data_IF_347825711969
#
_entry.id   IF_347825711969
#
_cell.length_a   1.000
_cell.length_b   1.000
_cell.length_c   1.000
_cell.angle_alpha   90.00
_cell.angle_beta   90.00
_cell.angle_gamma   90.00
#
_symmetry.space_group_name_H-M   'P 1'
#
loop_
_entity.id
_entity.type
_entity.pdbx_description
1 polymer ?
#
# COMPACT_ATOMS: atom_id res chain seq x y z
N UNK A 1 79.65 2.98 -42.70
CA UNK A 1 78.73 2.97 -41.53
C UNK A 1 77.03 2.99 -41.41
N UNK A 2 76.40 1.65 -41.34
CA UNK A 2 75.58 1.39 -41.08
C UNK A 2 74.61 1.81 -40.02
N UNK A 3 73.66 2.40 -40.60
CA UNK A 3 72.52 2.81 -39.54
C UNK A 3 71.07 3.24 -39.52
N UNK A 4 70.19 1.40 -39.81
CA UNK A 4 68.58 1.82 -39.86
C UNK A 4 67.99 2.27 -38.67
N UNK A 5 67.15 3.84 -39.23
CA UNK A 5 66.55 4.27 -38.32
C UNK A 5 64.66 4.15 -38.60
N UNK A 6 64.52 2.69 -38.38
CA UNK A 6 62.64 2.28 -38.18
C UNK A 6 62.67 2.32 -36.90
N UNK A 7 62.13 3.51 -36.57
CA UNK A 7 61.09 3.29 -35.54
C UNK A 7 60.35 4.79 -35.10
N UNK A 8 59.28 4.56 -35.64
CA UNK A 8 58.12 5.94 -35.30
C UNK A 8 56.48 5.93 -35.48
N UNK A 9 56.72 5.19 -36.34
CA UNK A 9 55.12 4.77 -36.24
C UNK A 9 54.29 3.49 -35.80
N UNK A 10 54.69 2.83 -34.50
CA UNK A 10 54.48 1.61 -34.33
C UNK A 10 54.04 2.40 -32.45
N UNK A 11 55.01 3.55 -32.00
CA UNK A 11 54.45 4.00 -30.62
C UNK A 11 53.19 4.70 -30.20
N UNK A 12 52.47 4.96 -31.52
CA UNK A 12 51.80 6.27 -31.27
C UNK A 12 49.77 5.45 -31.74
N UNK A 13 49.99 3.82 -31.65
CA UNK A 13 48.49 3.36 -32.13
C UNK A 13 48.71 2.67 -30.35
N UNK A 14 49.59 2.49 -29.74
CA UNK A 14 48.99 1.75 -28.56
C UNK A 14 48.50 2.59 -27.30
N UNK A 15 48.80 4.08 -27.70
CA UNK A 15 48.06 4.94 -26.61
C UNK A 15 46.76 5.28 -26.37
N UNK A 16 45.98 5.38 -27.81
CA UNK A 16 44.74 5.35 -27.87
C UNK A 16 43.54 4.44 -27.60
N UNK A 17 44.16 2.75 -27.34
CA UNK A 17 43.18 1.74 -27.31
C UNK A 17 42.62 1.80 -25.69
N UNK A 18 43.57 2.52 -24.66
CA UNK A 18 43.80 2.15 -23.55
C UNK A 18 42.72 2.94 -22.54
N UNK A 19 42.23 3.90 -23.22
CA UNK A 19 41.23 5.06 -22.77
C UNK A 19 39.31 4.17 -23.31
N UNK A 20 39.19 3.42 -23.65
CA UNK A 20 37.62 3.18 -23.85
C UNK A 20 37.41 2.29 -22.94
N UNK A 21 38.31 1.36 -22.25
CA UNK A 21 37.81 0.51 -21.57
C UNK A 21 37.72 0.06 -19.89
N UNK A 22 37.79 1.53 -19.81
CA UNK A 22 37.51 2.10 -17.96
C UNK A 22 36.69 2.73 -18.06
N UNK A 23 35.41 2.72 -18.63
CA UNK A 23 34.27 3.96 -18.73
C UNK A 23 32.69 2.86 -19.27
N UNK A 24 32.88 1.63 -19.51
CA UNK A 24 31.93 0.84 -19.76
C UNK A 24 31.40 -0.13 -18.04
N UNK A 25 31.75 0.26 -17.33
CA UNK A 25 32.09 -1.06 -16.13
C UNK A 25 31.21 -0.27 -15.30
N UNK A 26 31.05 1.30 -14.95
CA UNK A 26 30.15 2.13 -14.27
C UNK A 26 28.49 2.23 -13.96
N UNK A 27 28.13 1.84 -15.55
CA UNK A 27 26.66 2.06 -15.85
C UNK A 27 25.94 0.79 -15.30
N UNK A 28 25.93 -0.20 -15.20
CA UNK A 28 25.58 -1.45 -14.93
C UNK A 28 25.08 -2.00 -13.28
N UNK A 29 25.55 -0.84 -12.26
CA UNK A 29 25.43 -0.98 -10.91
C UNK A 29 24.91 0.13 -10.21
N UNK A 30 23.63 0.81 -11.27
CA UNK A 30 22.81 1.23 -11.01
C UNK A 30 21.67 0.69 -10.20
N UNK A 31 21.73 -0.73 -10.01
CA UNK A 31 20.55 -1.14 -8.93
C UNK A 31 20.84 -1.22 -8.28
N UNK A 32 20.57 0.14 -7.63
CA UNK A 32 20.63 0.39 -5.93
C UNK A 32 19.26 0.37 -5.76
N UNK A 33 18.92 -1.00 -5.02
CA UNK A 33 18.10 -1.60 -3.91
C UNK A 33 18.57 0.07 -3.62
N UNK A 34 16.97 0.45 -3.49
CA UNK A 34 16.35 1.82 -2.62
C UNK A 34 16.38 1.13 -1.27
N UNK A 35 16.99 1.60 -0.13
CA UNK A 35 17.22 0.92 0.95
C UNK A 35 16.11 0.71 1.72
N UNK A 36 15.25 -0.27 1.40
CA UNK A 36 14.25 -0.33 1.90
C UNK A 36 14.66 0.28 3.43
N UNK A 37 14.26 1.02 4.01
CA UNK A 37 14.17 1.31 5.33
C UNK A 37 13.22 0.60 6.11
N UNK A 38 13.75 -0.37 6.42
CA UNK A 38 12.90 -1.25 7.68
C UNK A 38 13.68 -0.01 8.83
N UNK A 39 12.31 0.32 8.59
CA UNK A 39 11.78 1.64 10.07
C UNK A 39 11.89 0.35 11.48
N UNK A 40 12.98 0.83 12.06
CA UNK A 40 13.66 -0.06 13.27
C UNK A 40 11.55 -0.42 13.74
N UNK A 41 11.97 -1.44 13.74
CA UNK A 41 10.18 -1.99 13.88
C UNK A 41 9.54 -1.76 14.92
N UNK A 42 8.79 -0.59 14.59
CA UNK A 42 8.80 0.57 15.63
C UNK A 42 7.53 0.05 16.64
N UNK A 43 7.75 0.08 17.69
CA UNK A 43 6.93 0.28 19.09
C UNK A 43 5.93 1.80 18.70
N UNK A 44 6.34 2.49 18.22
CA UNK A 44 5.19 3.77 17.83
C UNK A 44 3.54 3.20 17.61
N UNK A 45 3.89 2.13 16.86
CA UNK A 45 2.74 1.51 16.78
C UNK A 45 2.40 0.07 17.06
N UNK A 46 1.13 0.21 18.06
CA UNK A 46 0.80 -0.35 18.77
C UNK A 46 -0.63 -1.07 18.73
N UNK A 47 -0.94 -2.52 18.72
CA UNK A 47 -2.01 -2.97 18.32
C UNK A 47 -3.05 -2.61 19.47
N UNK A 48 -4.55 -2.59 19.50
CA UNK A 48 -5.45 -2.21 20.78
C UNK A 48 -6.61 -3.37 20.59
N UNK A 49 -6.92 -3.95 21.61
CA UNK A 49 -8.47 -4.25 21.21
C UNK A 49 -9.57 -3.31 21.74
N UNK A 50 -10.21 -2.83 21.05
CA UNK A 50 -11.85 -1.88 21.47
C UNK A 50 -12.32 -2.00 21.88
N UNK A 51 -12.74 -3.52 21.78
CA UNK A 51 -14.21 -4.39 22.26
C UNK A 51 -14.05 -5.30 21.78
N UNK A 52 -14.85 -6.16 22.78
CA UNK A 52 -15.30 -7.80 22.53
C UNK A 52 -16.84 -7.88 21.92
N UNK A 53 -17.70 -8.50 20.62
CA UNK A 53 -18.94 -8.43 20.70
C UNK A 53 -18.43 -10.16 20.82
N UNK A 54 -19.99 -10.66 21.43
CA UNK A 54 -20.53 -12.42 21.45
C UNK A 54 -21.69 -12.12 20.19
N UNK A 55 -21.60 -12.93 19.38
CA UNK A 55 -22.98 -12.68 18.46
C UNK A 55 -24.30 -13.83 18.67
N UNK A 56 -24.26 -14.73 20.22
CA UNK A 56 -24.85 -15.13 19.99
C UNK A 56 -25.58 -16.78 19.69
N UNK A 57 -24.61 -16.71 18.52
CA UNK A 57 -24.48 -18.14 17.41
C UNK A 57 -23.13 -19.00 17.93
N UNK A 58 -22.44 -19.04 19.05
CA UNK A 58 -21.45 -19.15 20.00
C UNK A 58 -19.65 -18.61 18.63
N UNK A 59 -20.04 -17.41 17.94
CA UNK A 59 -18.81 -16.74 17.59
C UNK A 59 -18.74 -15.86 18.46
N UNK A 60 -17.46 -15.07 18.38
CA UNK A 60 -17.35 -13.80 18.71
C UNK A 60 -16.59 -12.86 17.84
N UNK A 61 -17.06 -11.19 18.27
CA UNK A 61 -16.07 -10.82 16.99
C UNK A 61 -15.09 -9.67 17.80
N UNK A 62 -14.13 -9.72 17.50
CA UNK A 62 -13.03 -9.05 18.22
C UNK A 62 -12.82 -7.52 17.20
N UNK A 63 -12.88 -6.50 17.73
CA UNK A 63 -13.05 -5.22 17.33
C UNK A 63 -11.73 -4.49 17.61
N UNK A 64 -10.50 -4.80 16.62
CA UNK A 64 -9.25 -4.30 16.78
C UNK A 64 -8.91 -2.74 16.37
N UNK A 65 -7.76 -2.12 16.95
CA UNK A 65 -7.65 -0.62 17.12
C UNK A 65 -6.15 -0.62 16.82
N UNK A 66 -5.39 0.67 16.80
CA UNK A 66 -4.16 0.73 16.77
C UNK A 66 -3.51 1.90 17.34
N UNK A 67 -2.61 2.28 18.23
CA UNK A 67 -2.17 3.75 18.52
C UNK A 67 -1.06 3.90 17.75
N UNK A 68 -1.00 4.79 16.98
CA UNK A 68 0.51 5.57 16.13
C UNK A 68 0.75 6.51 16.69
N UNK A 69 2.05 6.73 17.70
CA UNK A 69 2.90 7.97 17.93
C UNK A 69 3.79 8.53 17.38
N UNK A 70 3.83 8.34 16.06
CA UNK A 70 4.75 9.20 15.24
C UNK A 70 3.65 10.45 14.87
N UNK A 71 4.37 11.66 13.59
CA UNK A 71 4.11 12.59 13.15
C UNK A 71 3.40 12.08 12.05
N UNK A 72 3.76 11.04 11.55
CA UNK A 72 3.52 11.09 10.22
C UNK A 72 3.15 9.15 9.99
N UNK A 73 2.52 8.49 9.10
CA UNK A 73 1.48 7.55 8.62
C UNK A 73 2.82 6.73 8.45
N UNK A 74 3.02 5.02 9.34
CA UNK A 74 3.97 4.09 9.52
C UNK A 74 3.42 2.94 8.58
N UNK A 75 4.02 2.21 7.33
CA UNK A 75 3.78 1.28 6.77
C UNK A 75 5.08 -0.06 7.39
N UNK A 76 3.67 -1.18 7.82
CA UNK A 76 4.10 -2.10 7.77
C UNK A 76 3.50 -3.33 7.17
N UNK A 77 4.15 -3.87 6.25
CA UNK A 77 3.33 -4.97 5.46
C UNK A 77 3.06 -6.35 6.43
N UNK A 78 2.06 -6.94 5.80
CA UNK A 78 2.11 -7.73 6.37
C UNK A 78 2.91 -9.00 6.60
N UNK A 79 3.06 -9.76 7.79
CA UNK A 79 4.42 -10.36 7.98
C UNK A 79 5.19 -10.39 9.52
N UNK A 80 6.29 -10.52 9.74
CA UNK A 80 7.16 -10.83 11.02
C UNK A 80 6.80 -9.66 11.95
N UNK A 81 6.36 -8.44 11.43
CA UNK A 81 5.83 -7.37 12.28
C UNK A 81 4.92 -7.06 12.02
N UNK A 82 3.68 -7.42 11.58
CA UNK A 82 2.05 -7.33 11.34
C UNK A 82 1.60 -8.54 11.14
N UNK A 83 1.39 -9.70 12.09
CA UNK A 83 0.99 -10.70 11.52
C UNK A 83 -0.05 -11.31 12.61
N UNK A 84 -1.16 -11.74 11.95
CA UNK A 84 -2.44 -12.36 13.22
C UNK A 84 -2.20 -13.44 13.36
N UNK A 85 -2.64 -14.30 14.38
CA UNK A 85 -2.97 -15.74 14.59
C UNK A 85 -3.82 -16.02 15.86
N UNK A 86 -4.74 -17.38 14.95
CA UNK A 86 -4.36 -18.24 14.05
C UNK A 86 -3.99 -17.45 12.73
N UNK A 87 -3.19 -17.93 11.40
CA UNK A 87 -2.47 -17.35 10.39
C UNK A 87 -3.76 -17.25 9.69
N UNK A 88 -5.13 -18.10 9.69
CA UNK A 88 -6.00 -17.90 8.57
C UNK A 88 -6.86 -16.47 8.71
N UNK A 89 -6.34 -15.93 9.64
CA UNK A 89 -6.90 -14.52 9.95
C UNK A 89 -5.73 -13.43 9.28
N UNK A 90 -4.91 -13.78 9.12
CA UNK A 90 -4.12 -12.87 8.19
C UNK A 90 -4.16 -12.51 6.82
N UNK A 91 -3.60 -11.04 6.53
CA UNK A 91 -3.56 -10.71 5.37
C UNK A 91 -4.77 -9.74 5.00
N UNK A 92 -5.82 -9.37 5.99
CA UNK A 92 -7.06 -8.23 5.71
C UNK A 92 -6.43 -7.21 7.53
N UNK A 93 -5.71 -7.15 7.28
CA UNK A 93 -5.23 -6.71 8.96
C UNK A 93 -4.17 -4.92 7.29
N UNK A 94 -4.59 -4.16 8.25
CA UNK A 94 -3.94 -2.80 7.74
C UNK A 94 -2.59 -3.00 7.52
N UNK A 95 -1.68 -2.32 6.31
CA UNK A 95 -0.30 -1.78 6.16
C UNK A 95 0.14 -0.68 6.59
N UNK A 96 -0.75 0.17 6.62
CA UNK A 96 -0.29 2.36 6.45
C UNK A 96 -1.03 2.62 7.96
N UNK A 97 -0.66 2.62 9.21
CA UNK A 97 -1.06 3.20 10.20
C UNK A 97 -0.66 4.65 10.18
N UNK A 98 -2.08 5.28 9.85
CA UNK A 98 -1.95 6.93 10.23
C UNK A 98 -2.00 7.38 11.62
N UNK A 99 -1.69 8.43 11.80
CA UNK A 99 -1.14 9.26 13.75
C UNK A 99 -2.07 9.15 14.17
N UNK A 100 -2.00 8.83 15.22
CA UNK A 100 -3.52 8.74 16.57
C UNK A 100 -3.45 7.41 16.75
N UNK A 101 -4.79 7.83 17.54
CA UNK A 101 -5.58 6.37 17.93
C UNK A 101 -6.54 6.35 16.90
N UNK A 102 -6.34 4.99 16.39
CA UNK A 102 -7.51 4.21 15.25
C UNK A 102 -8.44 3.20 15.90
N UNK A 103 -10.05 3.30 16.31
CA UNK A 103 -10.42 2.63 16.54
C UNK A 103 -11.06 1.43 15.37
N UNK A 104 -11.31 0.68 15.58
CA UNK A 104 -12.07 -0.57 14.71
C UNK A 104 -11.31 -0.33 13.32
N UNK A 105 -10.15 -0.40 12.90
CA UNK A 105 -9.59 -0.15 12.09
C UNK A 105 -9.49 -2.28 11.49
N UNK A 106 -9.42 -2.81 12.31
CA UNK A 106 -9.87 -4.50 11.50
C UNK A 106 -10.65 -5.17 12.64
N UNK A 107 -11.12 -6.49 12.05
CA UNK A 107 -12.02 -6.64 12.87
C UNK A 107 -11.94 -8.24 12.83
N UNK A 108 -12.01 -9.50 13.43
CA UNK A 108 -11.82 -10.73 13.58
C UNK A 108 -12.68 -11.41 14.23
N UNK A 109 -13.65 -12.98 13.21
CA UNK A 109 -14.44 -13.12 13.61
C UNK A 109 -13.83 -14.60 14.18
N UNK A 110 -14.19 -15.12 15.33
CA UNK A 110 -13.80 -16.23 16.32
C UNK A 110 -15.28 -16.97 16.25
N UNK A 111 -14.32 -18.67 16.36
CA UNK A 111 -15.36 -19.48 16.62
C UNK A 111 -14.91 -20.00 18.37
N UNK A 112 -15.73 -20.20 18.95
CA UNK A 112 -15.57 -20.72 20.43
C UNK A 112 -14.23 -21.25 20.71
N UNK A 113 -14.10 -22.19 19.93
CA UNK A 113 -13.08 -23.12 19.72
C UNK A 113 -11.37 -22.07 20.16
N UNK A 114 -11.65 -21.22 18.68
CA UNK A 114 -10.36 -20.34 18.23
C UNK A 114 -11.30 -19.46 19.37
N UNK A 115 -11.61 -18.68 20.04
CA UNK A 115 -11.60 -17.64 20.67
C UNK A 115 -11.06 -18.29 22.81
N UNK A 116 -11.19 -20.21 22.55
CA UNK A 116 -10.44 -20.25 23.57
C UNK A 116 -8.98 -20.75 23.36
N UNK A 117 -8.28 -20.63 22.27
CA UNK A 117 -7.13 -20.85 21.43
C UNK A 117 -6.02 -19.75 21.78
N UNK A 118 -6.51 -18.37 22.27
CA UNK A 118 -5.48 -17.24 22.80
C UNK A 118 -4.97 -16.62 21.46
N UNK A 119 -5.69 -16.11 20.71
CA UNK A 119 -5.59 -15.44 19.10
C UNK A 119 -4.77 -14.49 19.45
N UNK A 120 -3.98 -13.64 18.89
CA UNK A 120 -3.45 -12.46 19.06
C UNK A 120 -3.21 -11.49 17.23
N UNK A 121 -2.86 -10.33 17.83
CA UNK A 121 -2.49 -9.58 17.03
C UNK A 121 -1.01 -9.20 16.80
N UNK A 122 0.02 -9.28 16.35
CA UNK A 122 1.63 -8.73 16.24
C UNK A 122 1.89 -7.67 15.78
N UNK A 123 2.00 -6.63 16.23
CA UNK A 123 2.13 -5.64 15.42
C UNK A 123 3.29 -4.33 15.93
N UNK A 124 4.30 -3.84 15.49
CA UNK A 124 5.00 -3.14 15.92
C UNK A 124 5.52 -3.25 16.94
N UNK A 125 6.08 -4.68 17.56
CA UNK A 125 6.67 -5.37 17.96
C UNK A 125 5.98 -5.58 19.38
N UNK A 126 4.24 -5.23 19.68
CA UNK A 126 3.70 -5.80 20.67
C UNK A 126 2.63 -6.55 20.23
N UNK A 127 2.03 -7.88 21.03
CA UNK A 127 0.72 -7.89 20.60
C UNK A 127 -0.56 -7.58 21.43
N UNK A 128 -1.41 -7.57 21.04
CA UNK A 128 -3.13 -8.06 21.13
C UNK A 128 -3.22 -9.08 21.51
N UNK A 129 -3.71 -9.64 22.92
CA UNK A 129 -4.32 -10.80 22.44
C UNK A 129 -5.84 -10.56 22.75
N UNK A 130 -6.75 -11.37 22.09
CA UNK A 130 -7.79 -10.99 21.84
C UNK A 130 -8.75 -12.61 22.32
N UNK A 131 -8.59 -13.26 22.74
CA UNK A 131 -8.94 -14.92 23.62
C UNK A 131 -9.12 -14.91 24.44
N UNK A 132 -10.49 -15.33 25.40
CA UNK A 132 -10.77 -15.94 26.24
C UNK A 132 -10.08 -15.71 27.89
N UNK A 133 -8.58 -16.06 27.86
CA UNK A 133 -7.97 -15.88 29.34
C UNK A 133 -7.45 -14.51 29.41
N UNK A 134 -7.73 -13.60 27.83
CA UNK A 134 -7.17 -11.90 28.38
C UNK A 134 -8.70 -11.30 28.04
N UNK A 135 -9.58 -11.65 27.94
CA UNK A 135 -10.75 -10.96 27.85
C UNK A 135 -12.13 -11.30 28.51
N UNK A 136 -12.31 -12.54 29.15
CA UNK A 136 -13.28 -13.03 30.04
C UNK A 136 -13.09 -11.80 31.97
N UNK A 137 -14.54 -11.99 32.56
CA UNK A 137 -14.44 -11.33 33.24
C UNK A 137 -14.74 -10.24 33.69
N UNK A 138 -14.99 -9.39 32.36
CA UNK A 138 -15.43 -8.22 32.40
C UNK A 138 -13.51 -7.25 31.98
N UNK A 139 -12.69 -8.10 31.68
CA UNK A 139 -11.53 -7.92 30.66
C UNK A 139 -11.37 -6.80 29.88
N UNK A 140 -12.21 -7.38 29.16
CA UNK A 140 -12.25 -6.71 27.64
C UNK A 140 -13.36 -5.55 27.94
N UNK A 141 -13.71 -4.49 27.20
CA UNK A 141 -14.64 -3.96 27.00
C UNK A 141 -15.70 -4.62 26.01
N UNK A 142 -16.71 -4.63 26.31
CA UNK A 142 -18.11 -4.92 25.52
C UNK A 142 -18.27 -3.69 24.55
N UNK A 143 -18.38 -4.02 23.13
CA UNK A 143 -19.22 -3.30 22.05
C UNK A 143 -20.22 -2.57 22.43
N UNK A 144 -19.96 -1.27 22.19
CA UNK A 144 -21.48 -0.28 22.37
C UNK A 144 -22.12 -0.75 20.81
N UNK A 145 -23.58 -0.58 21.61
CA UNK A 145 -24.79 -1.64 20.61
C UNK A 145 -23.97 -0.28 19.08
N UNK A 146 -23.92 0.66 19.27
CA UNK A 146 -23.64 1.22 17.85
C UNK A 146 -22.22 1.03 17.12
N UNK A 147 -22.00 -0.31 17.80
CA UNK A 147 -20.65 -0.21 16.58
C UNK A 147 -21.26 -0.93 15.41
N UNK A 148 -20.73 0.20 14.44
CA UNK A 148 -20.60 -0.78 13.18
C UNK A 148 -19.92 -1.19 12.49
N UNK A 149 -20.42 -2.51 12.62
CA UNK A 149 -19.01 -3.51 12.50
C UNK A 149 -19.00 -3.44 11.12
N UNK A 150 -17.46 -3.76 10.24
CA UNK A 150 -17.51 -2.97 8.64
C UNK A 150 -18.01 -4.43 7.78
N UNK A 151 -18.41 -5.07 8.43
CA UNK A 151 -19.01 -6.62 7.68
C UNK A 151 -20.56 -6.22 7.81
N UNK A 152 -21.26 -5.31 8.44
CA UNK A 152 -22.91 -5.52 8.36
C UNK A 152 -23.31 -4.83 7.17
N UNK A 153 -23.00 -5.46 5.89
CA UNK A 153 -23.66 -4.51 5.06
C UNK A 153 -25.05 -4.23 4.69
N UNK A 154 -25.25 -3.07 5.50
CA UNK A 154 -26.40 -2.04 5.07
C UNK A 154 -26.08 -1.40 4.90
N UNK A 155 -25.31 -0.94 3.82
CA UNK A 155 -25.83 -0.30 2.95
C UNK A 155 -25.07 1.55 3.17
N UNK A 156 -24.38 1.84 4.14
CA UNK A 156 -23.70 3.47 4.13
C UNK A 156 -22.34 3.35 4.69
N UNK A 157 -21.34 2.99 3.99
CA UNK A 157 -19.70 3.03 4.10
C UNK A 157 -19.68 4.02 3.10
N UNK A 158 -18.63 4.84 3.67
CA UNK A 158 -17.91 6.69 3.21
C UNK A 158 -17.90 6.26 1.20
N UNK A 159 -18.59 6.98 0.78
CA UNK A 159 -18.19 6.93 -0.66
C UNK A 159 -16.91 7.70 -1.13
N UNK A 160 -15.92 6.56 -1.03
CA UNK A 160 -14.36 6.49 -1.53
C UNK A 160 -14.74 6.68 -2.54
N UNK A 161 -15.38 8.00 -3.96
CA UNK A 161 -16.04 7.75 -4.98
C UNK A 161 -14.43 7.77 -5.80
N UNK A 162 -14.35 6.94 -6.31
CA UNK A 162 -13.17 7.02 -7.33
C UNK A 162 -13.74 7.99 -8.51
N UNK A 163 -12.53 8.81 -8.35
CA UNK A 163 -12.88 9.84 -9.40
C UNK A 163 -11.62 9.51 -10.82
N UNK A 164 -12.42 8.26 -10.79
CA UNK A 164 -11.55 7.72 -12.40
C UNK A 164 -12.46 7.72 -13.26
N UNK A 165 -13.84 7.94 -13.42
CA UNK A 165 -14.94 7.70 -14.46
C UNK A 165 -15.00 9.18 -15.27
N UNK A 166 -14.40 9.73 -14.71
CA UNK A 166 -14.16 11.73 -14.84
C UNK A 166 -13.79 11.95 -16.47
N UNK A 167 -12.88 11.27 -16.26
CA UNK A 167 -11.75 11.45 -17.75
C UNK A 167 -12.08 11.03 -19.10
N UNK A 168 -13.02 9.81 -19.05
CA UNK A 168 -12.90 9.41 -20.16
C UNK A 168 -14.43 9.76 -20.96
N UNK A 169 -15.29 10.33 -19.71
CA UNK A 169 -16.55 10.58 -20.16
C UNK A 169 -15.99 12.16 -20.96
N UNK A 170 -15.39 12.64 -20.24
CA UNK A 170 -14.91 14.14 -21.17
C UNK A 170 -14.09 13.97 -21.92
N UNK A 171 -13.33 13.32 -22.23
CA UNK A 171 -12.60 12.75 -23.63
C UNK A 171 -13.56 12.25 -24.79
N UNK A 172 -14.79 11.59 -24.66
CA UNK A 172 -15.45 11.34 -25.42
C UNK A 172 -16.45 12.62 -25.90
N UNK A 173 -16.95 13.28 -24.70
CA UNK A 173 -17.94 14.64 -25.47
C UNK A 173 -16.91 15.65 -25.86
N UNK A 174 -15.22 15.69 -25.66
CA UNK A 174 -14.68 16.62 -26.31
C UNK A 174 -14.73 16.49 -27.65
N UNK A 175 -14.13 14.70 -28.16
CA UNK A 175 -14.32 14.11 -29.51
C UNK A 175 -15.28 14.82 -30.26
N UNK A 176 -16.58 14.34 -29.55
CA UNK A 176 -17.71 14.95 -30.44
C UNK A 176 -17.97 15.91 -31.18
N UNK A 177 -17.73 16.97 -29.70
CA UNK A 177 -17.99 18.58 -29.89
C UNK A 177 -16.81 18.74 -31.56
N UNK A 178 -15.54 18.56 -31.23
CA UNK A 178 -14.76 19.08 -32.46
C UNK A 178 -15.20 18.34 -33.83
N UNK A 179 -15.87 17.30 -33.62
CA UNK A 179 -16.39 16.83 -34.73
C UNK A 179 -17.54 17.55 -35.46
N UNK A 180 -18.57 17.80 -34.70
CA UNK A 180 -20.18 18.57 -34.97
C UNK A 180 -18.97 19.81 -35.80
N UNK A 181 -18.40 21.05 -35.08
CA UNK A 181 -17.55 22.39 -35.24
C UNK A 181 -16.89 22.10 -36.51
N UNK A 182 -16.35 21.01 -37.18
CA UNK A 182 -15.32 20.74 -38.29
C UNK A 182 -16.57 20.87 -39.44
N UNK A 183 -17.84 20.00 -39.14
CA UNK A 183 -18.93 19.78 -40.38
C UNK A 183 -19.39 21.07 -40.56
N UNK A 184 -19.68 21.91 -39.45
CA UNK A 184 -20.13 23.10 -39.95
C UNK A 184 -19.41 24.25 -41.00
N UNK A 185 -18.72 23.94 -41.07
CA UNK A 185 -17.79 25.31 -41.42
C UNK A 185 -17.50 24.59 -43.36
N UNK A 186 -18.33 23.81 -43.76
CA UNK A 186 -17.93 23.32 -45.00
C UNK A 186 -19.23 23.09 -45.63
N UNK A 187 -20.57 24.05 -45.06
CA UNK A 187 -21.59 24.42 -45.75
C UNK A 187 -21.80 25.47 -46.33
N UNK A 188 -20.18 26.73 -45.75
CA UNK A 188 -20.41 28.11 -46.24
C UNK A 188 -19.74 28.67 -47.70
N UNK A 189 -19.91 27.52 -48.72
CA UNK A 189 -19.00 28.13 -50.01
C UNK A 189 -19.76 27.36 -51.16
N UNK A 190 -20.94 27.47 -51.51
CA UNK A 190 -20.96 27.55 -53.09
C UNK A 190 -22.62 28.10 -53.20
N UNK A 191 -23.11 28.74 -54.29
CA UNK A 191 -24.04 28.63 -54.90
C UNK A 191 -25.05 29.47 -54.74
N UNK A 192 -25.47 31.21 -55.02
CA UNK A 192 -25.60 31.42 -56.81
C UNK A 192 -26.80 32.18 -56.31
N UNK A 193 -26.83 33.26 -56.98
CA UNK A 193 -27.58 33.80 -57.87
C UNK A 193 -27.75 35.20 -58.31
N UNK A 194 -27.69 35.59 -59.58
CA UNK A 194 -27.96 36.63 -60.32
C UNK A 194 -28.54 38.11 -60.28
#
# INVERSE_FOLDING_TARGET
MDGPSRSSRARRVRARVASVALAAVVAVVGLVAAPGTASAASKTVTPTLDCLRENGDGTYTAILGYTNTSKNPVTIPVGSWNQVQPARFDGPQPTVFQPGTKRGAYTVTLTQDEYMGGPSWYLGGTFVFFGWSWTHDGKAPTCPPSTELPEEGNGTGPLIALAVAGVVGALVVHRTRRGAQAAGRDTGAGRGDA
#
